data_IF_310253269933
#
_entry.id   IF_310253269933
#
_cell.length_a   1.000
_cell.length_b   1.000
_cell.length_c   1.000
_cell.angle_alpha   90.00
_cell.angle_beta   90.00
_cell.angle_gamma   90.00
#
_symmetry.space_group_name_H-M   'P 1'
#
loop_
_entity.id
_entity.type
_entity.pdbx_description
1 polymer ?
#
# COMPACT_ATOMS: atom_id res chain seq x y z
N UNK A 1 -13.91 93.18 -34.96
CA UNK A 1 -14.24 92.13 -35.51
C UNK A 1 -13.56 91.00 -34.87
N UNK A 2 -13.66 90.42 -34.26
CA UNK A 2 -14.40 88.96 -34.79
C UNK A 2 -13.69 87.75 -35.49
N UNK A 3 -13.17 87.06 -34.68
CA UNK A 3 -13.62 85.38 -35.43
C UNK A 3 -12.89 84.35 -34.34
N UNK A 4 -13.49 83.82 -33.94
CA UNK A 4 -13.44 82.80 -33.12
C UNK A 4 -12.66 81.39 -33.63
N UNK A 5 -11.62 81.06 -33.45
CA UNK A 5 -11.44 79.81 -34.00
C UNK A 5 -11.42 78.62 -32.37
N UNK A 6 -12.26 77.71 -32.70
CA UNK A 6 -12.89 76.55 -32.17
C UNK A 6 -11.82 75.26 -32.12
N UNK A 7 -11.00 75.54 -31.12
CA UNK A 7 -10.05 74.20 -30.73
C UNK A 7 -10.82 72.50 -30.85
N UNK A 8 -11.21 71.58 -31.81
CA UNK A 8 -11.13 70.60 -31.74
C UNK A 8 -10.38 69.45 -31.11
N UNK A 9 -10.53 69.27 -29.66
CA UNK A 9 -9.73 67.96 -29.11
C UNK A 9 -10.54 66.97 -29.51
N UNK A 10 -9.21 65.99 -30.39
CA UNK A 10 -9.42 64.71 -30.64
C UNK A 10 -9.18 63.68 -29.48
N UNK A 11 -9.89 62.50 -29.10
CA UNK A 11 -9.78 61.60 -27.94
C UNK A 11 -9.18 60.66 -28.41
N UNK A 12 -7.85 60.52 -28.47
CA UNK A 12 -7.01 59.60 -28.47
C UNK A 12 -6.84 58.15 -27.51
N UNK A 13 -8.67 57.52 -28.03
CA UNK A 13 -8.69 56.09 -26.98
C UNK A 13 -7.27 55.22 -27.27
N UNK A 14 -6.87 54.68 -26.85
CA UNK A 14 -6.10 53.41 -26.39
C UNK A 14 -5.69 52.83 -25.13
N UNK A 15 -6.92 52.58 -24.56
CA UNK A 15 -6.79 51.62 -23.65
C UNK A 15 -7.49 50.13 -23.04
N UNK A 16 -6.83 49.39 -22.71
CA UNK A 16 -7.09 48.12 -22.47
C UNK A 16 -7.46 46.89 -23.50
N UNK A 17 -6.21 46.16 -23.30
CA UNK A 17 -6.20 45.10 -24.05
C UNK A 17 -4.92 44.11 -23.48
N UNK A 18 -4.62 44.18 -22.01
CA UNK A 18 -3.67 43.33 -21.17
C UNK A 18 -3.61 42.62 -20.04
N UNK A 19 -5.30 43.51 -19.80
CA UNK A 19 -5.78 42.49 -18.39
C UNK A 19 -5.91 41.24 -18.22
N UNK A 20 -6.34 40.82 -19.54
CA UNK A 20 -7.24 39.40 -19.38
C UNK A 20 -5.79 37.98 -19.93
N UNK A 21 -4.94 38.02 -20.30
CA UNK A 21 -4.35 37.43 -20.05
C UNK A 21 -3.05 37.03 -18.80
N UNK A 22 -3.01 37.97 -18.12
CA UNK A 22 -2.77 37.50 -16.28
C UNK A 22 -3.60 37.03 -15.73
N UNK A 23 -4.50 36.65 -15.60
CA UNK A 23 -5.56 36.25 -14.98
C UNK A 23 -5.53 34.59 -15.61
N UNK A 24 -5.40 34.74 -16.28
CA UNK A 24 -5.40 32.64 -17.26
C UNK A 24 -4.01 31.95 -16.28
N UNK A 25 -2.85 32.94 -16.51
CA UNK A 25 -1.77 32.45 -16.17
C UNK A 25 -2.00 31.85 -14.78
N UNK A 26 -2.37 32.70 -13.60
CA UNK A 26 -2.70 32.89 -12.72
C UNK A 26 -3.83 31.80 -12.11
N UNK A 27 -4.69 31.21 -12.94
CA UNK A 27 -5.62 30.22 -12.44
C UNK A 27 -5.15 29.09 -12.88
N UNK A 28 -4.25 29.07 -14.10
CA UNK A 28 -3.60 27.63 -14.14
C UNK A 28 -2.41 27.16 -13.30
N UNK A 29 -2.09 28.00 -13.23
CA UNK A 29 -0.81 28.33 -12.01
C UNK A 29 -1.33 27.80 -10.31
N UNK A 30 -2.54 28.13 -10.09
CA UNK A 30 -3.02 28.13 -8.92
C UNK A 30 -3.99 26.21 -9.55
N UNK A 31 -4.37 25.77 -10.56
CA UNK A 31 -4.93 24.66 -10.27
C UNK A 31 -3.54 23.32 -10.74
N UNK A 32 -2.57 24.17 -10.80
CA UNK A 32 -1.69 23.16 -11.01
C UNK A 32 -0.81 22.82 -9.73
N UNK A 33 -0.92 23.98 -8.66
CA UNK A 33 -0.67 24.08 -7.73
C UNK A 33 -1.15 22.67 -6.72
N UNK A 34 -2.44 23.16 -6.70
CA UNK A 34 -3.99 22.48 -6.00
C UNK A 34 -3.69 20.89 -6.50
N UNK A 35 -3.79 20.35 -7.93
CA UNK A 35 -3.37 18.96 -8.17
C UNK A 35 -1.93 18.25 -7.85
N UNK A 36 -1.09 19.22 -7.49
CA UNK A 36 -0.07 18.59 -6.96
C UNK A 36 -0.04 18.82 -5.31
N UNK A 37 -0.92 19.94 -4.64
CA UNK A 37 -0.79 19.37 -3.51
C UNK A 37 -1.84 17.74 -3.37
N UNK A 38 -2.91 17.88 -3.91
CA UNK A 38 -4.01 16.43 -4.31
C UNK A 38 -3.14 15.00 -4.34
N UNK A 39 -2.46 14.96 -5.44
CA UNK A 39 -1.00 14.07 -5.39
C UNK A 39 -0.16 14.08 -4.72
N UNK A 40 0.31 14.77 -3.70
CA UNK A 40 0.78 14.49 -2.30
C UNK A 40 0.13 14.31 -1.08
N UNK A 41 -1.03 14.49 -1.13
CA UNK A 41 -2.30 14.13 -0.26
C UNK A 41 -2.26 12.82 -0.29
N UNK A 42 -2.94 12.36 -1.81
CA UNK A 42 -2.94 10.86 -1.89
C UNK A 42 -1.87 9.70 -1.75
N UNK A 43 -0.71 10.57 -2.31
CA UNK A 43 0.85 9.57 -2.01
C UNK A 43 0.37 9.29 -0.72
N UNK A 44 0.78 10.51 0.59
CA UNK A 44 0.67 10.00 1.86
C UNK A 44 -0.19 9.61 2.38
N UNK A 45 -1.82 9.13 1.96
CA UNK A 45 -2.36 8.37 2.57
C UNK A 45 -2.19 6.96 2.02
N UNK A 46 -1.83 6.82 1.08
CA UNK A 46 -1.10 5.37 0.49
C UNK A 46 -0.55 4.92 1.49
N UNK A 47 0.75 5.78 1.34
CA UNK A 47 2.03 4.93 2.52
C UNK A 47 1.68 4.84 4.02
N UNK A 48 0.50 5.92 4.62
CA UNK A 48 -0.06 5.91 5.51
C UNK A 48 -0.63 4.00 5.79
N UNK A 49 -1.30 3.79 5.19
CA UNK A 49 -1.97 2.81 5.14
C UNK A 49 -1.28 1.49 4.73
N UNK A 50 0.14 1.97 3.62
CA UNK A 50 1.04 0.52 3.65
C UNK A 50 2.21 0.57 5.06
N UNK A 51 1.92 1.70 5.98
CA UNK A 51 2.82 1.84 7.05
C UNK A 51 1.53 0.39 7.79
N UNK A 52 0.43 1.10 8.14
CA UNK A 52 -0.10 0.61 8.32
C UNK A 52 -0.60 -0.70 8.99
N UNK A 53 -0.46 -1.45 7.57
CA UNK A 53 -0.32 -3.13 7.16
C UNK A 53 0.58 -3.58 7.51
N UNK A 54 1.94 -2.87 7.49
CA UNK A 54 3.29 -3.69 8.06
C UNK A 54 3.44 -3.56 9.41
N UNK A 55 2.65 -2.62 10.22
CA UNK A 55 3.28 -2.24 12.00
C UNK A 55 2.14 -2.93 12.57
N UNK A 56 0.85 -3.70 12.09
CA UNK A 56 0.51 -4.40 13.68
C UNK A 56 0.98 -5.34 13.90
N UNK A 57 1.70 -5.49 15.42
CA UNK A 57 1.78 -6.14 16.25
C UNK A 57 0.09 -6.54 16.46
N UNK A 58 -0.30 -7.92 16.16
CA UNK A 58 -1.71 -7.93 16.69
C UNK A 58 -2.16 -7.91 17.99
N UNK A 59 -2.42 -6.93 18.12
CA UNK A 59 -3.18 -6.34 19.56
C UNK A 59 -4.66 -6.21 19.55
N UNK A 60 -5.63 -7.02 18.70
CA UNK A 60 -6.65 -7.25 18.63
C UNK A 60 -7.57 -8.33 18.95
N UNK A 61 -6.84 -9.34 19.54
CA UNK A 61 -6.98 -10.31 20.23
C UNK A 61 -9.00 -9.81 20.90
N UNK A 62 -9.70 -10.37 19.67
CA UNK A 62 -11.16 -10.07 19.61
C UNK A 62 -11.49 -11.49 20.36
N UNK A 63 -11.79 -11.07 21.40
CA UNK A 63 -11.78 -12.54 23.09
C UNK A 63 -13.29 -12.92 22.56
N UNK A 64 -13.83 -12.39 21.43
CA UNK A 64 -15.10 -12.99 21.31
C UNK A 64 -14.94 -13.94 20.00
N UNK A 65 -13.93 -14.30 19.42
CA UNK A 65 -14.24 -14.95 18.12
C UNK A 65 -14.14 -16.54 18.55
N UNK A 66 -15.22 -17.59 18.65
CA UNK A 66 -15.68 -18.94 19.31
C UNK A 66 -14.92 -19.50 18.53
N UNK A 67 -14.53 -19.11 17.14
CA UNK A 67 -13.32 -19.80 15.87
C UNK A 67 -12.30 -19.06 15.87
N UNK A 68 -11.32 -18.90 17.02
CA UNK A 68 -10.46 -17.82 17.22
C UNK A 68 -9.05 -19.05 16.66
N UNK A 69 -8.10 -18.20 16.18
CA UNK A 69 -6.48 -19.72 16.24
C UNK A 69 -6.26 -19.57 17.17
N UNK A 70 -5.72 -20.54 18.10
CA UNK A 70 -5.30 -20.67 19.24
C UNK A 70 -3.82 -21.39 19.12
N UNK A 71 -3.64 -22.32 17.98
CA UNK A 71 -2.04 -22.67 17.45
C UNK A 71 -2.25 -22.71 16.40
N UNK A 72 -0.90 -22.37 15.26
CA UNK A 72 -0.04 -22.43 14.82
C UNK A 72 0.75 -23.70 14.46
N UNK A 73 0.64 -24.51 13.88
CA UNK A 73 1.60 -25.75 13.66
C UNK A 73 2.52 -25.76 12.53
N UNK A 74 3.54 -26.69 12.48
CA UNK A 74 4.27 -26.47 11.54
C UNK A 74 5.33 -27.67 11.46
N UNK A 75 5.55 -28.61 9.84
CA UNK A 75 5.41 -29.92 9.57
C UNK A 75 6.43 -29.63 8.39
N UNK A 76 7.57 -30.60 8.42
CA UNK A 76 8.76 -30.42 7.20
C UNK A 76 9.47 -29.59 7.24
N UNK A 77 9.93 -28.94 8.03
CA UNK A 77 10.80 -27.39 8.19
C UNK A 77 12.05 -28.42 9.07
N UNK A 78 13.24 -28.32 8.51
CA UNK A 78 14.07 -28.56 8.65
C UNK A 78 15.57 -27.50 9.43
N UNK A 79 15.34 -26.59 8.37
CA UNK A 79 16.42 -25.64 7.96
C UNK A 79 15.90 -24.20 8.61
N UNK A 80 14.77 -24.12 8.50
CA UNK A 80 13.84 -23.16 8.72
C UNK A 80 13.14 -23.01 10.54
N UNK A 81 13.05 -22.15 11.45
CA UNK A 81 12.49 -22.39 12.71
C UNK A 81 11.06 -22.23 12.54
N UNK A 82 10.27 -22.94 13.04
CA UNK A 82 8.81 -22.82 13.54
C UNK A 82 8.40 -21.64 13.17
N UNK A 83 8.92 -20.56 14.24
CA UNK A 83 8.39 -19.43 14.48
C UNK A 83 8.80 -18.40 13.45
N UNK A 84 9.64 -18.41 12.32
CA UNK A 84 10.29 -17.94 11.43
C UNK A 84 8.99 -18.23 10.17
N UNK A 85 8.55 -19.38 9.90
CA UNK A 85 7.87 -19.87 8.79
C UNK A 85 6.47 -18.94 9.56
N UNK A 86 5.59 -19.37 10.62
CA UNK A 86 4.77 -18.77 11.34
C UNK A 86 4.79 -17.22 10.97
N UNK A 87 5.78 -16.40 11.53
CA UNK A 87 5.81 -15.42 11.25
C UNK A 87 5.55 -14.25 9.95
N UNK A 88 6.39 -15.18 8.91
CA UNK A 88 6.26 -14.61 7.81
C UNK A 88 4.34 -15.06 6.90
N UNK A 89 4.09 -16.33 7.43
CA UNK A 89 2.66 -16.23 7.01
C UNK A 89 1.65 -15.55 7.00
N UNK A 90 1.72 -14.74 8.08
CA UNK A 90 1.08 -13.75 8.41
C UNK A 90 -0.41 -14.26 9.11
N UNK A 91 -0.01 -15.45 9.74
CA UNK A 91 -1.26 -15.97 10.66
C UNK A 91 -0.66 -15.72 12.08
N UNK A 92 -1.80 -15.22 13.20
CA UNK A 92 -1.48 -14.98 14.57
C UNK A 92 -2.69 -15.42 15.09
N UNK A 93 -1.87 -15.70 16.68
CA UNK A 93 -2.97 -16.56 17.54
C UNK A 93 -4.44 -15.32 17.80
N UNK A 94 -5.55 -15.81 17.96
CA UNK A 94 -6.58 -15.07 18.04
C UNK A 94 -7.10 -14.12 16.60
N UNK A 95 -6.92 -14.57 15.92
CA UNK A 95 -7.94 -14.03 14.59
C UNK A 95 -8.44 -15.35 13.98
N UNK A 96 -10.02 -14.95 13.91
CA UNK A 96 -10.28 -15.78 13.16
C UNK A 96 -10.45 -16.87 12.25
N UNK A 97 -10.00 -17.83 12.31
CA UNK A 97 -10.30 -19.12 11.69
C UNK A 97 -10.72 -19.22 9.97
N UNK A 98 -11.92 -18.42 9.88
CA UNK A 98 -12.53 -17.97 8.85
C UNK A 98 -11.45 -17.24 7.92
N UNK A 99 -11.27 -16.06 8.83
CA UNK A 99 -10.53 -14.97 8.11
C UNK A 99 -9.02 -14.83 7.35
N UNK A 100 -8.61 -16.46 8.11
CA UNK A 100 -7.20 -16.84 7.36
C UNK A 100 -7.26 -17.26 5.76
N UNK A 101 -6.34 -15.84 5.32
CA UNK A 101 -6.34 -16.56 3.69
C UNK A 101 -5.07 -17.43 3.36
N UNK A 102 -5.33 -18.53 3.33
CA UNK A 102 -4.65 -19.96 3.44
C UNK A 102 -3.52 -19.60 2.02
N UNK A 103 -4.39 -18.88 0.96
CA UNK A 103 -3.31 -19.25 -0.62
C UNK A 103 -2.41 -17.86 -0.11
N UNK A 104 -2.70 -16.72 0.48
CA UNK A 104 -1.65 -15.83 0.90
C UNK A 104 -0.46 -16.04 1.73
N UNK A 105 -1.11 -16.71 2.84
CA UNK A 105 0.24 -17.60 4.07
C UNK A 105 1.11 -18.24 3.38
N UNK A 106 0.42 -19.41 2.11
CA UNK A 106 1.72 -20.17 1.66
C UNK A 106 2.43 -19.42 0.52
N UNK A 107 1.55 -18.03 -0.34
CA UNK A 107 2.58 -17.95 -1.10
C UNK A 107 3.84 -16.34 -0.60
N UNK A 108 3.19 -15.91 1.28
CA UNK A 108 4.53 -15.26 1.58
C UNK A 108 5.60 -16.36 1.79
N UNK A 109 5.23 -17.65 2.34
CA UNK A 109 6.47 -18.41 2.92
C UNK A 109 7.07 -18.81 1.78
N UNK A 110 6.53 -19.45 0.57
CA UNK A 110 7.58 -19.18 -0.84
C UNK A 110 7.87 -18.43 -1.29
N UNK A 111 7.63 -17.29 -1.01
CA UNK A 111 8.32 -15.75 -1.41
C UNK A 111 9.82 -15.83 -0.64
N UNK A 112 9.48 -15.71 0.91
CA UNK A 112 10.67 -15.46 2.03
C UNK A 112 11.47 -16.74 2.01
N UNK A 113 11.20 -17.78 1.48
CA UNK A 113 12.20 -18.72 1.65
C UNK A 113 12.26 -19.91 0.65
N UNK A 114 13.43 -19.64 -0.11
CA UNK A 114 14.43 -19.94 -1.34
C UNK A 114 14.15 -21.50 -1.50
N UNK A 115 14.56 -22.39 0.10
CA UNK A 115 14.91 -23.42 0.01
C UNK A 115 13.17 -24.19 -0.11
N UNK A 116 12.05 -23.57 0.30
CA UNK A 116 10.88 -23.95 0.40
C UNK A 116 10.16 -24.43 -1.39
N UNK A 117 10.01 -25.82 -1.40
CA UNK A 117 9.55 -25.90 -2.79
C UNK A 117 8.28 -26.05 -2.23
N UNK A 118 7.30 -26.99 -1.73
CA UNK A 118 5.78 -27.07 -1.70
C UNK A 118 5.33 -26.15 -0.04
N UNK A 119 4.54 -25.60 -0.18
CA UNK A 119 3.83 -25.20 1.15
C UNK A 119 1.84 -25.12 1.06
N UNK A 120 1.72 -25.70 2.01
CA UNK A 120 0.23 -26.53 2.12
C UNK A 120 -0.26 -26.07 3.59
N UNK A 121 -1.45 -24.78 3.38
CA UNK A 121 -1.71 -24.37 4.62
C UNK A 121 -3.35 -25.25 5.03
N UNK A 122 -3.54 -25.56 5.83
CA UNK A 122 -4.96 -25.93 6.67
C UNK A 122 -5.44 -25.91 7.60
N UNK A 123 -6.45 -25.81 7.80
CA UNK A 123 -7.40 -26.10 8.94
C UNK A 123 -6.88 -27.65 9.45
N UNK A 124 -6.66 -27.57 10.48
CA UNK A 124 -6.42 -28.87 11.24
C UNK A 124 -7.82 -29.25 12.39
N UNK A 125 -8.07 -28.32 12.80
CA UNK A 125 -9.19 -28.34 13.94
C UNK A 125 -10.01 -26.78 14.02
N UNK A 126 -10.54 -26.71 14.89
CA UNK A 126 -11.69 -25.74 14.62
C UNK A 126 -10.70 -24.27 15.31
N UNK A 127 -9.87 -24.51 15.19
CA UNK A 127 -8.57 -23.23 16.12
C UNK A 127 -7.61 -23.77 15.93
N UNK A 128 -7.00 -24.64 15.19
CA UNK A 128 -5.43 -24.78 14.70
C UNK A 128 -5.51 -24.65 13.55
N UNK A 129 -4.04 -23.92 13.05
CA UNK A 129 -3.64 -24.29 11.68
C UNK A 129 -2.75 -24.89 11.47
N UNK A 130 -2.39 -25.61 10.39
CA UNK A 130 -1.27 -26.28 10.49
C UNK A 130 -0.56 -25.86 9.01
N UNK A 131 0.76 -25.66 8.98
CA UNK A 131 1.51 -25.18 8.00
C UNK A 131 2.32 -26.69 8.00
N UNK A 132 2.52 -27.19 6.17
CA UNK A 132 2.98 -28.37 6.11
C UNK A 132 3.94 -27.58 4.60
N UNK A 133 5.39 -27.82 5.11
CA UNK A 133 6.11 -27.14 3.87
C UNK A 133 7.09 -28.65 3.54
N UNK A 134 7.70 -28.60 2.27
CA UNK A 134 8.95 -29.38 1.57
C UNK A 134 9.80 -28.69 1.08
N UNK A 135 10.96 -28.99 1.46
CA UNK A 135 12.12 -28.40 1.60
C UNK A 135 12.74 -29.04 0.85
N UNK A 136 13.63 -28.29 -0.53
CA UNK A 136 14.12 -29.54 -1.79
C UNK A 136 15.68 -29.54 -1.12
N UNK A 137 16.30 -30.50 -0.84
CA UNK A 137 17.55 -30.83 -0.76
C UNK A 137 18.33 -30.51 -1.87
N UNK A 138 19.24 -29.74 -0.92
CA UNK A 138 20.74 -29.26 -2.09
C UNK A 138 20.77 -30.70 -2.43
N UNK A 139 21.02 -30.34 -4.49
CA UNK A 139 21.59 -31.61 -5.08
C UNK A 139 23.05 -31.65 -4.80
N UNK A 140 24.25 -31.97 -4.25
CA UNK A 140 25.42 -32.14 -3.88
C UNK A 140 26.32 -31.34 -4.92
N UNK A 141 27.39 -30.47 -4.68
CA UNK A 141 28.11 -29.44 -5.28
C UNK A 141 28.57 -31.20 -6.02
N UNK A 142 29.18 -30.85 -7.30
CA UNK A 142 29.33 -31.49 -8.59
C UNK A 142 30.73 -30.63 -7.89
N UNK A 143 32.09 -31.02 -7.67
CA UNK A 143 33.54 -30.82 -7.25
C UNK A 143 33.72 -30.91 -8.45
N UNK A 144 33.90 -30.57 -10.08
CA UNK A 144 34.64 -30.39 -10.80
C UNK A 144 36.38 -30.19 -10.59
#
# INVERSE_FOLDING_TARGET
MKQDVQNQAVPGGTAGRSKKKRNRFHVVMALFVAFVAVSIALGVMIAANWNLNRAAPAQGADKTAVFGVKSVTVEGNTRYSNDAIVGISGIYVGQSVFSVNKKQAAENIKAAFPYIETVEVSSSSFDTIRIKVEETEPIGAIYA
#
